data_IF_879428878558
#
_entry.id   IF_879428878558
#
_cell.length_a   1.000
_cell.length_b   1.000
_cell.length_c   1.000
_cell.angle_alpha   90.00
_cell.angle_beta   90.00
_cell.angle_gamma   90.00
#
_symmetry.space_group_name_H-M   'P 1'
#
loop_
_entity.id
_entity.type
_entity.pdbx_description
1 polymer ?
#
# COMPACT_ATOMS: atom_id res chain seq x y z
N UNK A 1 -13.49 12.05 1.14
CA UNK A 1 -12.56 11.03 2.02
C UNK A 1 -13.89 10.39 2.90
N UNK A 2 -13.93 8.97 2.84
CA UNK A 2 -15.10 8.36 3.86
C UNK A 2 -14.30 8.52 5.28
N UNK A 3 -15.02 9.41 6.28
CA UNK A 3 -14.53 9.65 7.48
C UNK A 3 -14.54 8.65 8.28
N UNK A 4 -15.42 7.75 8.20
CA UNK A 4 -15.39 6.60 8.80
C UNK A 4 -14.15 5.51 9.03
N UNK A 5 -13.57 5.28 7.63
CA UNK A 5 -12.15 4.26 7.46
C UNK A 5 -11.42 5.55 7.52
N UNK A 6 -11.25 6.55 7.56
CA UNK A 6 -9.64 7.19 7.98
C UNK A 6 -9.65 7.69 9.35
N UNK A 7 -11.06 7.40 9.87
CA UNK A 7 -11.10 7.23 11.65
C UNK A 7 -10.20 5.92 11.77
N UNK A 8 -10.85 4.96 11.52
CA UNK A 8 -10.10 2.99 11.78
C UNK A 8 -8.84 3.82 11.22
N UNK A 9 -8.19 3.97 10.36
CA UNK A 9 -7.01 3.76 9.41
C UNK A 9 -6.02 4.35 10.77
N UNK A 10 -6.51 5.95 10.91
CA UNK A 10 -5.67 6.13 12.19
C UNK A 10 -5.33 5.40 13.57
N UNK A 11 -6.63 5.43 14.02
CA UNK A 11 -6.88 4.01 15.20
C UNK A 11 -6.19 3.05 14.96
N UNK A 12 -5.72 2.18 13.91
CA UNK A 12 -5.58 1.19 13.83
C UNK A 12 -4.18 1.50 14.39
N UNK A 13 -4.05 0.09 15.31
CA UNK A 13 -2.29 -0.25 15.31
C UNK A 13 -1.55 -0.81 14.55
N UNK A 14 -0.48 -0.42 14.22
CA UNK A 14 -0.15 -1.16 13.04
C UNK A 14 1.54 -1.62 13.14
N UNK A 15 1.65 -3.04 12.86
CA UNK A 15 2.99 -3.95 13.29
C UNK A 15 3.27 -4.42 11.80
N UNK A 16 4.40 -3.99 11.42
CA UNK A 16 5.42 -4.36 10.42
C UNK A 16 6.16 -5.55 10.81
N UNK A 17 5.97 -6.92 10.54
CA UNK A 17 6.35 -8.16 10.61
C UNK A 17 7.70 -8.43 10.23
N UNK A 18 9.14 -8.82 9.87
CA UNK A 18 10.17 -8.71 9.15
C UNK A 18 9.57 -9.81 7.74
N UNK A 19 8.96 -10.84 7.53
CA UNK A 19 8.42 -11.59 6.67
C UNK A 19 7.99 -10.77 5.78
N UNK A 20 6.68 -10.05 6.26
CA UNK A 20 6.29 -9.20 5.48
C UNK A 20 6.81 -7.85 4.53
N UNK A 21 8.01 -7.48 5.53
CA UNK A 21 8.46 -6.07 4.85
C UNK A 21 9.83 -7.31 3.69
N UNK A 22 9.47 -8.50 3.01
CA UNK A 22 10.42 -8.66 2.47
C UNK A 22 9.79 -8.96 1.63
N UNK A 23 8.48 -9.32 2.00
CA UNK A 23 7.27 -9.43 0.35
C UNK A 23 6.86 -8.89 -0.15
N UNK A 24 7.05 -7.32 0.79
CA UNK A 24 7.38 -5.80 -0.33
C UNK A 24 7.98 -5.26 -0.83
N UNK A 25 9.23 -6.03 -0.63
CA UNK A 25 10.31 -5.68 -1.28
C UNK A 25 10.23 -6.80 -2.63
N UNK A 26 10.07 -7.96 -2.66
CA UNK A 26 10.37 -8.96 -3.14
C UNK A 26 9.24 -8.41 -4.67
N UNK A 27 7.87 -7.67 -4.49
CA UNK A 27 6.84 -7.66 -4.74
C UNK A 27 7.55 -6.27 -6.24
N UNK A 28 8.23 -5.62 -6.12
CA UNK A 28 8.45 -4.50 -6.77
C UNK A 28 10.03 -4.68 -7.49
N UNK A 29 11.13 -5.90 -7.07
CA UNK A 29 12.19 -6.12 -7.82
C UNK A 29 11.42 -6.76 -9.12
N UNK A 30 12.14 -6.15 -10.09
CA UNK A 30 12.29 -6.69 -11.17
C UNK A 30 11.09 -6.65 -12.49
N UNK A 31 10.05 -5.37 -11.87
CA UNK A 31 9.13 -5.02 -12.67
C UNK A 31 9.45 -4.20 -13.33
N UNK A 32 9.05 -4.27 -15.06
CA UNK A 32 9.14 -3.35 -15.78
C UNK A 32 8.87 -2.24 -15.62
N UNK A 33 7.35 -1.99 -15.12
CA UNK A 33 6.53 -1.17 -15.31
C UNK A 33 7.06 0.22 -14.15
N UNK A 34 7.52 -0.54 -13.12
CA UNK A 34 8.39 0.70 -12.45
C UNK A 34 9.81 1.22 -12.64
N UNK A 35 9.48 2.66 -12.57
CA UNK A 35 11.07 3.66 -12.92
C UNK A 35 11.87 3.28 -11.53
N UNK A 36 10.78 3.48 -10.51
CA UNK A 36 11.75 3.75 -9.14
C UNK A 36 10.56 3.53 -8.03
N UNK A 37 11.12 2.95 -7.14
CA UNK A 37 9.95 2.63 -5.89
C UNK A 37 11.25 3.00 -4.19
N UNK A 38 10.47 3.38 -3.30
CA UNK A 38 10.59 3.77 -1.90
C UNK A 38 9.75 3.32 -0.82
N UNK A 39 10.70 2.82 -0.44
CA UNK A 39 9.73 2.24 1.06
C UNK A 39 10.39 2.86 2.24
N UNK A 40 9.13 3.16 3.04
CA UNK A 40 9.88 4.25 4.15
C UNK A 40 9.00 3.38 5.62
N UNK A 41 9.08 3.97 6.80
CA UNK A 41 8.29 3.89 7.65
C UNK A 41 7.97 5.10 8.66
N UNK A 42 6.83 6.14 7.96
CA UNK A 42 6.88 6.73 8.33
C UNK A 42 5.98 6.69 9.85
N UNK A 43 6.22 7.41 11.03
CA UNK A 43 5.20 8.10 12.16
C UNK A 43 4.04 6.76 12.51
N UNK A 44 3.85 6.74 13.18
CA UNK A 44 2.88 5.41 14.20
C UNK A 44 2.75 4.26 13.27
N UNK A 45 4.04 3.83 12.91
CA UNK A 45 4.56 2.14 12.05
C UNK A 45 3.79 2.73 10.42
N UNK A 46 3.00 3.51 10.16
CA UNK A 46 2.84 3.40 8.75
C UNK A 46 3.75 2.80 7.64
N UNK A 47 3.45 2.08 7.14
CA UNK A 47 4.35 2.04 5.89
C UNK A 47 4.01 3.02 4.72
N UNK A 48 4.69 3.56 4.39
CA UNK A 48 4.91 4.60 3.43
C UNK A 48 5.46 3.92 1.64
N UNK A 49 4.96 3.96 0.99
CA UNK A 49 5.37 2.92 -0.59
C UNK A 49 5.03 4.17 -1.29
N UNK A 50 5.99 4.51 -2.05
CA UNK A 50 6.07 5.87 -2.83
C UNK A 50 7.03 4.84 -4.77
N UNK A 51 5.94 5.14 -5.14
CA UNK A 51 5.88 4.25 -6.50
C UNK A 51 6.24 4.98 -8.24
N UNK A 52 7.15 5.34 -9.25
CA UNK A 52 6.96 6.26 -10.18
C UNK A 52 6.75 4.83 -11.07
N UNK A 53 6.31 5.28 -11.86
CA UNK A 53 5.55 4.41 -13.38
C UNK A 53 6.50 4.73 -14.53
N UNK A 54 7.12 4.20 -15.70
CA UNK A 54 7.86 4.98 -16.63
C UNK A 54 6.70 5.64 -17.53
N UNK A 55 5.60 5.14 -17.74
CA UNK A 55 4.48 5.35 -17.93
C UNK A 55 2.72 5.51 -17.55
N UNK A 56 3.23 6.20 -16.69
CA UNK A 56 1.67 6.51 -15.68
C UNK A 56 0.18 6.51 -16.71
N UNK A 57 -0.58 5.84 -16.35
CA UNK A 57 -1.84 6.15 -16.31
C UNK A 57 -2.62 4.92 -15.41
N UNK A 58 -4.09 5.90 -15.25
CA UNK A 58 -4.67 5.15 -13.76
C UNK A 58 -5.12 3.93 -13.96
N UNK A 59 -5.19 3.30 -15.47
CA UNK A 59 -5.64 1.83 -15.57
C UNK A 59 -4.01 1.17 -14.87
N UNK A 60 -2.79 1.40 -15.04
CA UNK A 60 -1.32 0.61 -14.90
C UNK A 60 -1.83 0.95 -13.48
N UNK A 61 -1.71 2.18 -12.85
CA UNK A 61 -1.40 2.42 -11.39
C UNK A 61 -2.60 1.43 -10.70
N UNK A 62 -4.40 1.66 -10.93
CA UNK A 62 -4.65 0.44 -10.44
C UNK A 62 -4.64 -1.19 -10.63
N UNK A 63 -3.83 -0.99 -11.72
CA UNK A 63 -3.47 -2.73 -11.99
C UNK A 63 -2.57 -2.99 -10.77
N UNK A 64 -1.26 -2.22 -10.68
CA UNK A 64 -0.21 -2.45 -9.92
C UNK A 64 -0.58 -2.49 -8.66
N UNK A 65 -1.49 -1.47 -8.09
CA UNK A 65 -2.19 -1.43 -6.71
C UNK A 65 -2.89 -2.86 -6.21
N UNK A 66 -3.65 -3.59 -7.45
CA UNK A 66 -4.58 -4.59 -7.12
C UNK A 66 -3.73 -5.60 -6.86
N UNK A 67 -2.42 -5.92 -7.57
CA UNK A 67 -1.71 -6.65 -7.98
C UNK A 67 -0.86 -7.45 -6.23
N UNK A 68 -0.66 -5.99 -6.20
CA UNK A 68 0.69 -5.40 -5.36
C UNK A 68 -0.52 -6.18 -3.66
N UNK A 69 -1.79 -5.81 -3.40
CA UNK A 69 -2.61 -6.66 -2.23
C UNK A 69 -2.94 -7.49 -2.50
N UNK A 70 -3.11 -7.89 -3.55
CA UNK A 70 -3.57 -9.55 -4.03
C UNK A 70 -1.84 -10.27 -3.44
N UNK A 71 -0.99 -10.00 -3.65
CA UNK A 71 0.58 -10.13 -3.40
C UNK A 71 0.77 -10.17 -1.82
N UNK A 72 0.39 -8.93 -1.13
CA UNK A 72 0.28 -8.95 0.35
C UNK A 72 -0.31 -8.93 1.34
N UNK A 73 -1.47 -9.42 0.69
CA UNK A 73 -2.91 -9.40 1.52
C UNK A 73 -3.08 -10.60 2.40
N UNK A 74 -3.59 -9.82 3.23
CA UNK A 74 -3.74 -11.17 4.57
C UNK A 74 -5.32 -11.62 4.32
N UNK A 75 -5.70 -13.00 4.99
CA UNK A 75 -7.21 -13.27 5.05
C UNK A 75 -8.19 -12.96 5.78
N UNK A 76 -8.18 -11.81 6.96
CA UNK A 76 -9.61 -11.59 7.59
C UNK A 76 -9.41 -10.09 6.78
N UNK A 77 -9.25 -8.98 6.98
CA UNK A 77 -9.65 -8.36 5.64
C UNK A 77 -8.70 -6.98 5.16
N UNK A 78 -9.02 -6.59 3.77
CA UNK A 78 -8.30 -5.70 3.04
C UNK A 78 -9.30 -4.99 2.87
N UNK A 79 -8.30 -3.26 3.66
CA UNK A 79 -9.73 -2.24 3.51
C UNK A 79 -8.86 -1.44 2.51
N UNK A 80 -9.12 -0.46 1.95
CA UNK A 80 -8.43 0.75 0.99
C UNK A 80 -9.54 1.63 0.87
N UNK A 81 -8.93 3.01 0.29
CA UNK A 81 -9.85 4.26 0.20
C UNK A 81 -8.42 4.93 -1.08
N UNK A 82 -8.90 5.31 -2.00
CA UNK A 82 -8.30 5.44 -3.34
C UNK A 82 -8.60 6.83 -3.22
N UNK A 83 -7.67 7.87 -3.74
CA UNK A 83 -7.19 9.19 -3.25
C UNK A 83 -7.10 10.14 -5.18
N UNK A 84 -7.34 10.48 -6.04
CA UNK A 84 -6.92 10.58 -7.32
C UNK A 84 -6.48 12.13 -7.61
N UNK A 85 -5.53 12.24 -7.68
CA UNK A 85 -5.02 13.87 -8.51
C UNK A 85 -4.72 13.67 -9.83
N UNK A 86 -4.11 14.70 -10.81
CA UNK A 86 -3.61 14.91 -11.94
C UNK A 86 -2.14 14.04 -12.17
N UNK A 87 -2.12 12.90 -12.76
CA UNK A 87 -1.06 12.21 -12.99
C UNK A 87 -0.74 11.13 -11.62
N UNK A 88 -1.49 11.42 -10.44
CA UNK A 88 -0.90 10.56 -8.80
C UNK A 88 -2.51 10.05 -8.87
N UNK A 89 -2.12 8.76 -7.87
CA UNK A 89 -2.97 8.35 -6.88
C UNK A 89 -2.36 7.74 -5.64
N UNK A 90 -3.34 7.73 -4.94
CA UNK A 90 -2.91 7.85 -3.57
C UNK A 90 -4.11 6.61 -3.04
N UNK A 91 -3.60 5.68 -2.07
CA UNK A 91 -3.83 4.50 -1.65
C UNK A 91 -3.99 4.77 -0.13
N UNK A 92 -4.86 4.81 0.87
CA UNK A 92 -4.65 3.98 2.03
C UNK A 92 -4.86 2.44 2.20
N UNK A 93 -4.16 1.87 2.77
CA UNK A 93 -4.52 0.66 2.71
C UNK A 93 -4.09 -0.11 4.52
N UNK A 94 -5.56 -0.78 4.49
CA UNK A 94 -5.11 -1.90 6.23
C UNK A 94 -5.47 -3.02 5.78
N UNK A 95 -4.69 -3.58 6.18
CA UNK A 95 -4.73 -5.31 6.45
C UNK A 95 -4.44 -5.74 8.03
N UNK A 96 -5.10 -6.75 7.98
CA UNK A 96 -4.97 -7.61 9.09
C UNK A 96 -5.05 -9.08 8.88
N UNK A 97 -4.17 -9.83 9.85
CA UNK A 97 -4.02 -10.96 9.79
C UNK A 97 -4.74 -11.71 11.20
N UNK A 98 -4.93 -13.08 11.38
CA UNK A 98 -5.74 -13.32 12.16
C UNK A 98 -4.73 -13.37 13.82
N UNK A 99 -3.27 -13.22 13.39
CA UNK A 99 -2.40 -13.89 14.67
C UNK A 99 -1.30 -12.35 14.53
N UNK A 100 -1.45 -11.55 13.56
CA UNK A 100 -0.43 -10.18 13.75
C UNK A 100 -1.60 -9.39 13.71
N UNK A 101 -0.64 -7.98 14.64
CA UNK A 101 -1.67 -6.81 14.52
C UNK A 101 -1.60 -6.33 13.18
N UNK A 102 -2.64 -5.29 12.80
CA UNK A 102 -2.91 -4.60 11.32
C UNK A 102 -1.74 -4.04 10.78
N UNK A 103 -1.35 -3.73 9.29
CA UNK A 103 -0.62 -3.09 8.77
C UNK A 103 -0.91 -2.06 7.95
N UNK A 104 -0.74 -1.03 7.95
CA UNK A 104 -0.80 0.46 7.93
C UNK A 104 -0.43 1.03 6.59
N UNK A 105 -0.46 1.06 5.45
CA UNK A 105 0.45 1.36 4.39
C UNK A 105 -0.04 2.66 3.52
N UNK A 106 0.50 3.60 3.55
CA UNK A 106 0.32 4.69 2.23
C UNK A 106 0.98 4.36 1.24
N UNK A 107 -0.02 4.28 0.06
CA UNK A 107 0.65 4.25 -1.46
C UNK A 107 0.60 4.88 -2.55
N UNK A 108 1.73 5.74 -2.89
CA UNK A 108 1.24 6.80 -3.97
C UNK A 108 1.72 6.30 -5.09
N UNK A 109 1.11 6.24 -6.09
CA UNK A 109 1.94 5.95 -7.29
C UNK A 109 1.45 7.15 -8.44
N UNK A 110 2.70 7.47 -9.38
CA UNK A 110 2.75 8.05 -10.20
C UNK A 110 3.69 8.00 -11.39
#
# INVERSE_FOLDING_TARGET
MDTNFFKMFQEAKSHLELGMSKDIQAFFEGRNDIKNHIIEMKNEGIIFINIKLYDFSRKLSKELFLEFVGFVGYSRYNLFINENEENIDRYLYLTKSSNISGVKMEIVIS
#
